data_IF_995993033897
#
_entry.id   IF_995993033897
#
_cell.length_a   1.000
_cell.length_b   1.000
_cell.length_c   1.000
_cell.angle_alpha   90.00
_cell.angle_beta   90.00
_cell.angle_gamma   90.00
#
_symmetry.space_group_name_H-M   'P 1'
#
loop_
_entity.id
_entity.type
_entity.pdbx_description
1 polymer ?
#
# COMPACT_ATOMS: atom_id res chain seq x y z
N UNK A 1 -17.72 -11.84 1.72
CA UNK A 1 -18.34 -12.17 0.44
C UNK A 1 -17.68 -13.83 0.31
N UNK A 2 -17.05 -14.13 0.25
CA UNK A 2 -16.53 -15.54 -0.25
C UNK A 2 -17.48 -16.63 0.35
N UNK A 3 -17.21 -16.61 1.48
CA UNK A 3 -18.68 -17.65 2.06
C UNK A 3 -19.89 -17.84 1.68
N UNK A 4 -19.96 -16.95 0.96
CA UNK A 4 -21.67 -16.90 -0.02
C UNK A 4 -21.26 -17.17 -1.20
N UNK A 5 -20.20 -15.97 -1.60
CA UNK A 5 -20.01 -16.33 -3.50
C UNK A 5 -18.61 -16.84 -3.50
N UNK A 6 -18.21 -18.07 -4.41
CA UNK A 6 -17.17 -19.19 -4.30
C UNK A 6 -16.31 -18.26 -5.04
N UNK A 7 -14.96 -18.53 -4.53
CA UNK A 7 -13.81 -17.16 -5.44
C UNK A 7 -13.86 -17.20 -6.59
N UNK A 8 -13.99 -18.03 -7.26
CA UNK A 8 -14.34 -18.01 -8.84
C UNK A 8 -15.61 -16.93 -9.40
N UNK A 9 -16.74 -17.03 -8.75
CA UNK A 9 -17.71 -16.05 -8.74
C UNK A 9 -16.76 -14.19 -8.63
N UNK A 10 -16.30 -13.95 -7.33
CA UNK A 10 -15.87 -13.17 -6.64
C UNK A 10 -14.67 -12.56 -7.90
N UNK A 11 -13.99 -13.29 -8.43
CA UNK A 11 -12.76 -12.98 -9.14
C UNK A 11 -14.10 -12.39 -11.27
N UNK A 12 -14.73 -13.00 -11.12
CA UNK A 12 -15.65 -13.02 -12.60
C UNK A 12 -16.23 -11.66 -12.61
N UNK A 13 -16.78 -11.19 -11.08
CA UNK A 13 -17.63 -9.63 -10.76
C UNK A 13 -16.43 -8.63 -10.85
N UNK A 14 -15.23 -8.81 -10.31
CA UNK A 14 -14.07 -8.25 -11.18
C UNK A 14 -13.73 -7.69 -12.45
N UNK A 15 -13.59 -8.50 -12.88
CA UNK A 15 -13.42 -9.02 -14.05
C UNK A 15 -14.35 -8.13 -15.20
N UNK A 16 -15.79 -8.46 -14.55
CA UNK A 16 -17.13 -7.49 -15.26
C UNK A 16 -16.74 -6.36 -14.94
N UNK A 17 -16.53 -5.95 -14.09
CA UNK A 17 -16.52 -4.24 -13.33
C UNK A 17 -15.76 -3.61 -14.08
N UNK A 18 -14.83 -3.74 -14.30
CA UNK A 18 -13.50 -3.75 -14.79
C UNK A 18 -13.80 -3.20 -16.51
N UNK A 19 -13.78 -4.35 -17.10
CA UNK A 19 -14.77 -4.37 -18.20
C UNK A 19 -15.40 -3.43 -18.54
N UNK A 20 -16.63 -3.63 -17.54
CA UNK A 20 -17.79 -2.52 -17.93
C UNK A 20 -17.10 -1.07 -17.66
N UNK A 21 -16.37 -0.92 -16.59
CA UNK A 21 -15.95 0.45 -16.61
C UNK A 21 -15.02 1.29 -17.55
N UNK A 22 -14.01 -0.29 -18.22
CA UNK A 22 -13.29 0.39 -19.70
C UNK A 22 -14.36 0.63 -20.83
N UNK A 23 -15.38 0.00 -21.16
CA UNK A 23 -16.62 0.31 -21.81
C UNK A 23 -17.20 1.59 -21.92
N UNK A 24 -17.67 2.07 -20.93
CA UNK A 24 -18.00 3.36 -20.48
C UNK A 24 -17.20 4.71 -20.69
N UNK A 25 -15.66 4.28 -20.63
CA UNK A 25 -15.13 5.24 -20.94
C UNK A 25 -14.98 5.51 -22.51
N UNK A 26 -14.95 4.27 -23.59
CA UNK A 26 -14.80 4.06 -24.80
C UNK A 26 -16.24 4.81 -25.08
N UNK A 27 -17.18 4.26 -24.89
CA UNK A 27 -18.68 5.09 -25.33
C UNK A 27 -19.36 6.45 -25.45
N UNK A 28 -18.33 6.93 -23.99
CA UNK A 28 -18.15 8.17 -23.61
C UNK A 28 -16.97 9.10 -24.28
N UNK A 29 -16.50 8.59 -25.35
CA UNK A 29 -15.02 8.86 -25.60
C UNK A 29 -13.95 9.36 -24.61
N UNK A 30 -14.07 8.98 -23.31
CA UNK A 30 -13.44 9.59 -22.50
C UNK A 30 -11.88 8.69 -22.40
N UNK A 31 -11.13 8.73 -23.32
CA UNK A 31 -9.73 8.16 -23.92
C UNK A 31 -8.83 8.54 -22.79
N UNK A 32 -8.75 9.83 -21.96
CA UNK A 32 -7.83 10.42 -20.78
C UNK A 32 -7.96 9.55 -19.53
N UNK A 33 -9.21 9.05 -19.31
CA UNK A 33 -9.69 8.57 -18.20
C UNK A 33 -9.00 6.73 -18.41
N UNK A 34 -9.48 6.53 -19.39
CA UNK A 34 -9.23 4.56 -20.07
C UNK A 34 -7.71 4.39 -20.04
N UNK A 35 -6.80 5.58 -20.98
CA UNK A 35 -5.79 5.48 -20.36
C UNK A 35 -5.22 5.62 -18.93
N UNK A 36 -5.19 6.10 -18.14
CA UNK A 36 -5.17 6.61 -16.89
C UNK A 36 -5.42 5.14 -16.13
N UNK A 37 -6.49 4.45 -15.87
CA UNK A 37 -7.40 3.35 -15.91
C UNK A 37 -6.42 1.64 -16.31
N UNK A 38 -6.17 2.09 -17.83
CA UNK A 38 -5.19 0.97 -18.23
C UNK A 38 -3.89 1.03 -17.70
N UNK A 39 -3.20 2.30 -17.84
CA UNK A 39 -1.63 1.86 -17.08
C UNK A 39 -2.04 1.89 -15.57
N UNK A 40 -3.14 2.43 -14.71
CA UNK A 40 -3.35 1.52 -13.16
C UNK A 40 -3.32 0.33 -12.95
N UNK A 41 -4.02 -0.53 -13.96
CA UNK A 41 -4.17 -2.02 -13.61
C UNK A 41 -2.92 -2.65 -14.25
N UNK A 42 -2.35 -2.22 -15.23
CA UNK A 42 -1.20 -2.58 -15.57
C UNK A 42 0.42 -2.52 -14.62
N UNK A 43 0.54 -1.35 -13.82
CA UNK A 43 1.25 -1.02 -12.70
C UNK A 43 0.70 -2.20 -11.39
N UNK A 44 -0.40 -2.21 -10.83
CA UNK A 44 -1.24 -2.94 -10.51
C UNK A 44 -0.66 -4.40 -10.06
N UNK A 45 -0.64 -4.65 -11.40
CA UNK A 45 -0.59 -6.61 -11.82
C UNK A 45 1.18 -6.39 -11.58
N UNK A 46 2.11 -5.55 -12.49
CA UNK A 46 3.09 -5.56 -12.06
C UNK A 46 3.87 -5.65 -10.83
N UNK A 47 3.17 -5.30 -9.68
CA UNK A 47 3.56 -4.74 -8.12
C UNK A 47 3.38 -6.32 -7.77
N UNK A 48 1.92 -6.92 -7.69
CA UNK A 48 1.78 -7.84 -7.79
C UNK A 48 2.57 -9.15 -7.85
N UNK A 49 3.20 -8.92 -9.26
CA UNK A 49 4.16 -10.75 -9.63
C UNK A 49 5.66 -9.77 -8.85
N UNK A 50 5.72 -8.41 -8.84
CA UNK A 50 7.49 -8.16 -8.21
C UNK A 50 7.18 -8.70 -6.72
N UNK A 51 5.92 -8.52 -6.38
CA UNK A 51 6.03 -9.03 -5.23
C UNK A 51 6.45 -10.69 -4.76
N UNK A 52 5.43 -10.92 -5.45
CA UNK A 52 5.70 -12.67 -5.48
C UNK A 52 6.79 -13.17 -5.89
N UNK A 53 7.19 -12.67 -6.54
CA UNK A 53 8.89 -12.89 -6.75
C UNK A 53 9.96 -13.05 -5.84
N UNK A 54 9.98 -11.71 -4.82
CA UNK A 54 10.83 -11.10 -4.29
C UNK A 54 10.55 -11.86 -3.09
N UNK A 55 9.02 -12.35 -2.56
CA UNK A 55 8.35 -13.41 -1.50
C UNK A 55 9.34 -14.42 -1.61
N UNK A 56 9.31 -15.40 -2.56
CA UNK A 56 9.73 -16.53 -2.67
C UNK A 56 11.66 -16.16 -2.54
N UNK A 57 12.46 -15.05 -2.86
CA UNK A 57 13.63 -15.19 -2.60
C UNK A 57 13.75 -14.88 -1.03
N UNK A 58 13.08 -13.87 -0.72
CA UNK A 58 13.01 -13.37 1.01
C UNK A 58 14.23 -12.11 0.47
N UNK A 59 14.53 -11.34 -0.60
CA UNK A 59 14.95 -10.78 -1.47
C UNK A 59 14.21 -9.20 -1.63
N UNK A 60 14.33 -8.40 -0.81
CA UNK A 60 13.57 -7.35 -0.79
C UNK A 60 14.01 -6.08 0.31
N UNK A 61 14.87 -5.93 -0.48
CA UNK A 61 15.26 -3.85 0.21
C UNK A 61 14.33 -2.73 0.11
N UNK A 62 14.30 -2.01 0.75
CA UNK A 62 13.90 -0.77 1.06
C UNK A 62 12.98 -0.12 -0.20
N UNK A 63 13.77 0.04 -0.89
CA UNK A 63 14.07 0.20 -2.54
C UNK A 63 13.14 -0.67 -3.11
N UNK A 64 12.71 -1.69 -3.10
CA UNK A 64 11.85 -2.80 -3.91
C UNK A 64 11.13 -2.83 -3.18
N UNK A 65 10.60 -2.52 -1.68
CA UNK A 65 9.42 -2.36 -0.87
C UNK A 65 8.39 -1.36 -1.34
N UNK A 66 9.24 -0.31 -1.55
CA UNK A 66 8.26 1.34 -1.89
C UNK A 66 8.24 1.01 -3.53
N UNK A 67 8.55 0.32 -4.16
CA UNK A 67 8.26 0.01 -5.86
C UNK A 67 7.40 -0.97 -5.74
N UNK A 68 7.08 -2.08 -5.19
CA UNK A 68 5.98 -2.97 -4.73
C UNK A 68 4.64 -1.92 -4.14
N UNK A 69 5.35 -1.11 -3.49
CA UNK A 69 3.67 -0.51 -2.57
C UNK A 69 3.46 0.50 -3.52
N UNK A 70 4.22 1.52 -4.12
CA UNK A 70 3.79 2.52 -5.09
C UNK A 70 3.07 1.29 -6.81
N UNK A 71 3.76 0.73 -6.88
CA UNK A 71 2.61 -0.26 -7.72
C UNK A 71 1.40 -0.73 -7.77
N UNK A 72 1.60 -1.06 -6.36
CA UNK A 72 0.46 -2.12 -5.84
C UNK A 72 -0.80 -1.51 -5.69
N UNK A 73 -0.26 -0.43 -4.96
CA UNK A 73 -1.54 0.35 -3.71
C UNK A 73 -1.50 1.73 -4.59
N UNK A 74 -0.21 2.42 -3.98
CA UNK A 74 -0.89 3.67 -4.45
C UNK A 74 -0.94 4.09 -5.98
N UNK A 75 -0.73 3.26 -6.92
CA UNK A 75 -0.91 3.89 -8.04
C UNK A 75 -2.72 3.98 -8.58
N UNK A 76 -3.27 2.94 -8.14
CA UNK A 76 -4.58 2.85 -8.13
C UNK A 76 -5.25 4.36 -7.40
N UNK A 77 -4.88 4.75 -6.13
CA UNK A 77 -5.37 6.07 -5.27
C UNK A 77 -4.68 7.29 -6.20
N UNK A 78 -3.59 7.31 -6.68
CA UNK A 78 -2.84 8.16 -7.81
C UNK A 78 -3.66 8.48 -8.91
N UNK A 79 -4.16 7.71 -9.66
CA UNK A 79 -4.84 7.20 -10.70
C UNK A 79 -6.31 7.89 -10.26
N UNK A 80 -7.27 7.26 -9.29
CA UNK A 80 -8.24 7.89 -8.97
C UNK A 80 -8.71 9.78 -8.91
N UNK A 81 -7.62 10.27 -8.10
CA UNK A 81 -7.21 11.66 -7.48
C UNK A 81 -6.90 12.48 -9.17
N UNK A 82 -5.83 11.46 -9.96
CA UNK A 82 -5.64 12.07 -11.71
C UNK A 82 -6.62 12.22 -12.28
N UNK A 83 -7.81 11.27 -12.28
CA UNK A 83 -9.07 10.79 -13.23
C UNK A 83 -9.68 12.05 -12.36
N UNK A 84 -10.32 12.52 -11.08
CA UNK A 84 -10.85 13.57 -11.13
C UNK A 84 -10.37 14.92 -11.47
N UNK A 85 -9.57 14.95 -11.23
CA UNK A 85 -8.44 16.27 -11.33
C UNK A 85 -8.58 16.52 -13.74
N UNK A 86 -7.89 15.93 -14.35
CA UNK A 86 -8.50 15.39 -15.46
C UNK A 86 -10.08 15.37 -15.94
N UNK A 87 -10.69 15.74 -15.20
CA UNK A 87 -12.41 16.04 -15.49
C UNK A 87 -12.62 17.40 -15.05
N UNK A 88 -11.96 18.05 -14.42
CA UNK A 88 -12.42 19.27 -14.28
C UNK A 88 -11.39 20.37 -14.69
N UNK A 89 -10.09 19.96 -15.13
CA UNK A 89 -8.81 20.89 -15.35
C UNK A 89 -7.78 20.08 -16.89
N UNK A 90 -7.33 20.92 -17.32
CA UNK A 90 -6.30 20.84 -18.26
C UNK A 90 -4.91 21.37 -18.20
N UNK A 91 -4.98 21.68 -16.34
CA UNK A 91 -3.80 22.72 -16.33
C UNK A 91 -2.44 21.11 -15.53
N UNK A 92 -1.86 21.22 -16.45
CA UNK A 92 -0.59 19.93 -16.07
C UNK A 92 0.07 19.85 -14.67
N UNK A 93 -0.11 21.00 -14.16
CA UNK A 93 1.04 21.28 -12.91
C UNK A 93 -0.50 20.89 -11.91
N UNK A 94 -1.45 20.96 -11.90
CA UNK A 94 -2.98 20.70 -11.18
C UNK A 94 -3.05 19.42 -10.97
N UNK A 95 -2.79 18.56 -12.18
CA UNK A 95 -3.23 17.83 -12.42
C UNK A 95 -2.23 16.40 -11.64
N UNK A 96 -0.67 16.78 -12.28
CA UNK A 96 0.50 16.09 -11.49
C UNK A 96 0.47 16.14 -9.83
N UNK A 97 0.01 17.65 -9.38
CA UNK A 97 0.18 17.44 -8.31
C UNK A 97 -0.85 16.81 -7.54
N UNK A 98 -2.18 16.60 -8.04
CA UNK A 98 -3.72 16.41 -7.64
C UNK A 98 -3.06 14.61 -7.15
N UNK A 99 -2.55 14.19 -8.77
CA UNK A 99 -1.82 12.95 -8.69
C UNK A 99 -0.75 12.51 -7.85
N UNK A 100 0.33 13.26 -7.49
CA UNK A 100 1.34 12.56 -6.73
C UNK A 100 0.52 12.77 -5.14
N UNK A 101 -0.58 13.99 -4.62
CA UNK A 101 -1.18 13.74 -3.11
C UNK A 101 -1.75 12.06 -3.48
N UNK A 102 -2.17 11.64 -4.08
CA UNK A 102 -2.39 10.12 -4.14
C UNK A 102 -1.57 9.24 -3.78
N UNK A 103 -0.86 9.46 -4.56
CA UNK A 103 0.05 8.55 -4.60
C UNK A 103 1.16 8.52 -3.14
N UNK A 104 1.20 9.18 -2.49
CA UNK A 104 1.60 9.65 -0.86
C UNK A 104 0.99 9.17 -0.38
N UNK A 105 -0.38 9.50 -0.56
CA UNK A 105 -1.64 8.98 0.67
C UNK A 105 -1.79 7.43 0.21
N UNK A 106 -1.65 7.11 -0.31
CA UNK A 106 -1.01 5.87 -0.69
C UNK A 106 -0.32 4.64 -0.16
N UNK A 107 0.69 5.42 -0.68
CA UNK A 107 2.24 5.02 0.32
C UNK A 107 1.84 4.93 2.01
N UNK A 108 1.79 5.99 2.32
CA UNK A 108 1.23 6.39 3.67
C UNK A 108 0.36 4.93 4.35
N UNK A 109 -1.08 4.96 3.07
CA UNK A 109 -2.07 4.00 4.06
C UNK A 109 -1.45 2.69 3.80
N UNK A 110 -0.58 2.22 2.78
CA UNK A 110 0.01 0.73 2.99
C UNK A 110 0.97 0.69 3.89
N UNK A 111 1.63 1.49 4.27
CA UNK A 111 2.62 1.55 5.52
C UNK A 111 1.95 1.40 6.55
N UNK A 112 1.04 2.63 7.14
CA UNK A 112 -0.24 2.16 8.09
C UNK A 112 -0.71 0.37 7.99
N UNK A 113 -0.86 -0.08 7.08
CA UNK A 113 -1.66 -1.69 6.83
C UNK A 113 -0.65 -2.60 7.42
N UNK A 114 0.54 -2.22 6.96
CA UNK A 114 1.53 -3.41 7.57
C UNK A 114 2.34 -3.05 8.99
N UNK A 115 1.69 -1.47 9.49
CA UNK A 115 1.70 -1.56 11.02
C UNK A 115 0.74 -2.51 12.08
N UNK A 116 -0.36 -2.54 11.30
CA UNK A 116 -1.64 -3.18 12.30
C UNK A 116 -1.22 -4.84 12.35
N UNK A 117 -0.21 -5.08 10.90
CA UNK A 117 0.65 -6.77 11.41
C UNK A 117 1.10 -6.87 12.96
N UNK A 118 1.75 -6.22 13.13
CA UNK A 118 2.19 -5.60 14.67
C UNK A 118 1.70 -5.49 16.02
N UNK A 119 0.77 -4.40 15.73
CA UNK A 119 -0.53 -4.12 16.72
C UNK A 119 -0.75 -4.85 17.87
N UNK A 120 -1.54 -4.29 18.52
CA UNK A 120 -2.22 -5.42 20.09
C UNK A 120 -3.56 -5.64 19.78
N UNK A 121 -4.16 -4.22 19.12
CA UNK A 121 -5.67 -4.49 19.18
C UNK A 121 -5.68 -5.59 17.57
N UNK A 122 -7.32 -6.26 18.31
CA UNK A 122 -8.10 -7.02 17.29
C UNK A 122 -8.59 -6.63 16.67
N UNK A 123 -8.14 -6.12 15.20
CA UNK A 123 -8.27 -5.44 13.77
C UNK A 123 -8.77 -6.74 12.70
N UNK A 124 -9.94 -7.71 13.43
CA UNK A 124 -10.49 -8.33 12.47
C UNK A 124 -9.54 -9.81 11.69
N UNK A 125 -8.30 -9.25 12.11
CA UNK A 125 -7.41 -10.05 11.11
C UNK A 125 -6.20 -10.89 12.23
N UNK A 126 -5.76 -12.17 11.93
CA UNK A 126 -4.63 -12.57 13.40
C UNK A 126 -3.48 -11.83 12.91
N UNK A 127 -2.08 -11.83 14.28
CA UNK A 127 -1.23 -10.79 14.00
C UNK A 127 -0.36 -11.90 13.22
N UNK A 128 0.73 -11.08 12.69
CA UNK A 128 1.61 -11.90 12.10
C UNK A 128 1.19 -12.41 10.58
N UNK A 129 0.01 -12.11 9.95
CA UNK A 129 0.07 -12.34 8.57
C UNK A 129 0.92 -12.50 7.72
N UNK A 130 1.16 -11.34 7.43
CA UNK A 130 2.83 -10.98 6.51
C UNK A 130 3.89 -11.77 7.18
N UNK A 131 3.97 -12.23 7.72
CA UNK A 131 5.16 -12.99 8.42
C UNK A 131 4.94 -14.18 7.93
N UNK A 132 3.60 -14.89 8.30
CA UNK A 132 3.01 -15.74 7.70
C UNK A 132 3.28 -16.38 6.40
N UNK A 133 2.77 -15.38 5.38
CA UNK A 133 2.73 -15.06 4.52
C UNK A 133 4.42 -14.92 3.51
N UNK A 134 5.07 -14.82 4.51
CA UNK A 134 6.75 -14.61 4.02
C UNK A 134 6.68 -12.83 3.70
N UNK A 135 5.51 -12.18 3.61
CA UNK A 135 5.79 -10.63 3.35
C UNK A 135 6.91 -10.05 3.79
N UNK A 136 7.81 -9.76 3.25
CA UNK A 136 8.98 -8.15 4.15
C UNK A 136 8.17 -7.03 3.85
N UNK A 137 7.47 -7.00 5.51
CA UNK A 137 7.19 -5.20 5.48
C UNK A 137 8.23 -4.23 5.55
N UNK A 138 8.03 -2.94 5.69
CA UNK A 138 8.88 -2.15 6.24
C UNK A 138 9.62 -2.13 7.39
N UNK A 139 8.66 -2.44 8.22
CA UNK A 139 9.35 -2.57 9.80
C UNK A 139 10.40 -3.78 9.85
N UNK A 140 10.04 -5.00 9.39
CA UNK A 140 10.94 -6.07 9.01
C UNK A 140 12.32 -6.08 8.02
N UNK A 141 12.47 -5.33 7.14
CA UNK A 141 13.20 -4.57 6.42
C UNK A 141 13.91 -3.91 7.10
N UNK A 142 13.89 -3.23 7.69
CA UNK A 142 14.67 -2.35 8.75
C UNK A 142 15.13 -3.41 9.76
N UNK A 143 14.40 -3.84 10.16
CA UNK A 143 15.03 -5.01 11.48
C UNK A 143 15.95 -5.89 11.01
N UNK A 144 15.89 -6.25 9.74
CA UNK A 144 16.80 -7.44 8.97
C UNK A 144 18.33 -6.33 8.32
N UNK A 145 18.15 -4.89 8.20
CA UNK A 145 19.29 -3.75 8.16
C UNK A 145 20.08 -3.43 9.42
N UNK A 146 19.13 -3.68 10.65
CA UNK A 146 19.93 -3.87 11.65
C UNK A 146 20.83 -4.63 12.61
N UNK A 147 20.20 -5.71 12.27
CA UNK A 147 20.99 -7.08 12.56
C UNK A 147 22.13 -7.18 12.43
N UNK A 148 23.08 -7.68 13.05
CA UNK A 148 24.11 -8.26 13.09
C UNK A 148 24.13 -9.93 12.21
N UNK A 149 25.35 -10.57 11.49
CA UNK A 149 25.04 -11.73 10.38
C UNK A 149 24.19 -12.56 11.35
N UNK A 150 24.61 -13.38 12.44
CA UNK A 150 24.14 -14.32 12.78
C UNK A 150 22.47 -14.25 12.98
N UNK A 151 22.09 -12.91 14.15
CA UNK A 151 20.47 -12.95 14.08
C UNK A 151 19.83 -12.60 12.94
N UNK A 152 20.31 -11.85 11.77
CA UNK A 152 19.77 -11.61 10.51
C UNK A 152 19.46 -13.02 10.25
N UNK A 153 20.97 -14.09 9.96
CA UNK A 153 20.34 -15.25 9.47
C UNK A 153 19.57 -16.15 10.18
N UNK A 154 19.12 -16.39 11.35
CA UNK A 154 18.68 -16.45 12.16
C UNK A 154 16.74 -15.93 12.06
N UNK A 155 16.32 -14.74 11.63
CA UNK A 155 15.52 -14.30 11.36
C UNK A 155 14.92 -14.71 9.77
N UNK A 156 15.69 -14.61 8.94
CA UNK A 156 15.74 -15.16 7.58
C UNK A 156 15.66 -16.36 7.78
N UNK A 157 16.29 -17.59 8.51
CA UNK A 157 15.37 -18.90 8.76
C UNK A 157 14.35 -19.10 9.18
N UNK A 158 13.78 -18.20 10.38
CA UNK A 158 12.27 -18.42 10.82
C UNK A 158 11.47 -17.97 10.15
N UNK A 159 11.46 -17.04 9.15
CA UNK A 159 10.51 -16.32 8.04
C UNK A 159 10.49 -17.44 7.21
N UNK A 160 11.54 -18.38 6.33
CA UNK A 160 11.68 -19.57 5.56
C UNK A 160 10.86 -20.88 5.96
N UNK A 161 11.42 -21.17 7.52
CA UNK A 161 10.70 -22.53 7.62
C UNK A 161 10.04 -22.94 8.61
N UNK A 162 9.65 -21.34 9.55
CA UNK A 162 9.10 -21.44 10.66
C UNK A 162 8.07 -20.14 11.40
N UNK A 163 7.88 -19.94 10.10
CA UNK A 163 6.73 -19.12 9.51
C UNK A 163 5.19 -19.34 10.05
N UNK A 164 5.19 -20.04 10.29
CA UNK A 164 3.11 -20.79 10.58
C UNK A 164 3.26 -21.11 12.08
N UNK A 165 4.73 -21.15 12.92
CA UNK A 165 4.98 -21.49 13.95
C UNK A 165 4.65 -20.32 14.72
N UNK A 166 3.34 -20.47 15.96
CA UNK A 166 2.51 -19.13 16.41
C UNK A 166 4.03 -18.39 17.53
N UNK A 167 5.15 -18.94 18.27
CA UNK A 167 6.13 -18.89 18.91
C UNK A 167 6.73 -18.10 18.40
N UNK A 168 7.01 -18.71 16.93
CA UNK A 168 8.53 -18.05 16.45
C UNK A 168 7.93 -16.53 15.86
N UNK A 169 6.74 -16.40 15.31
CA UNK A 169 6.10 -15.36 14.93
C UNK A 169 6.00 -14.55 16.11
N UNK A 170 5.93 -14.71 17.23
CA UNK A 170 5.75 -13.86 18.66
C UNK A 170 7.34 -13.32 18.93
N UNK A 171 8.35 -14.23 18.92
CA UNK A 171 9.73 -13.96 18.79
C UNK A 171 10.24 -12.68 17.47
N UNK A 172 9.70 -13.40 16.69
CA UNK A 172 9.74 -12.15 15.59
C UNK A 172 9.10 -11.05 15.86
N UNK A 173 7.86 -10.45 16.09
CA UNK A 173 7.24 -9.59 16.47
C UNK A 173 8.15 -8.41 17.40
N UNK A 174 8.53 -9.46 18.57
CA UNK A 174 9.61 -8.67 19.97
C UNK A 174 10.57 -8.21 19.07
N UNK A 175 11.13 -8.74 18.41
CA UNK A 175 12.49 -8.53 17.65
C UNK A 175 12.68 -7.16 16.73
N UNK A 176 11.21 -7.06 15.81
CA UNK A 176 11.17 -5.69 15.44
C UNK A 176 10.68 -4.89 15.88
N UNK A 177 10.10 -4.69 17.20
CA UNK A 177 9.81 -3.64 18.17
C UNK A 177 11.18 -3.51 18.93
N UNK A 178 12.09 -4.32 19.39
CA UNK A 178 13.26 -3.98 20.08
C UNK A 178 14.27 -3.46 19.11
N UNK A 179 13.93 -3.27 17.56
CA UNK A 179 15.39 -3.24 16.92
C UNK A 179 14.91 -1.65 16.48
N UNK A 180 13.86 -1.08 16.47
CA UNK A 180 13.12 0.15 16.59
C UNK A 180 12.40 -0.29 14.87
N UNK A 181 11.80 -1.21 14.87
CA UNK A 181 11.55 -1.25 13.27
C UNK A 181 10.26 -0.75 12.93
N UNK A 182 9.30 -1.22 14.17
CA UNK A 182 7.85 -0.38 13.78
C UNK A 182 8.20 1.57 13.94
N UNK A 183 9.16 1.84 14.98
CA UNK A 183 8.88 3.45 15.14
C UNK A 183 9.55 4.31 13.73
N UNK A 184 10.43 3.38 12.67
CA UNK A 184 11.20 3.71 11.48
C UNK A 184 9.78 3.39 10.55
N UNK A 185 8.98 2.80 10.44
CA UNK A 185 7.83 2.71 9.76
C UNK A 185 6.89 3.99 9.97
N UNK A 186 6.29 3.75 11.21
CA UNK A 186 5.83 5.37 11.59
C UNK A 186 6.56 6.50 11.33
N UNK A 187 7.58 6.83 11.06
CA UNK A 187 8.51 8.13 10.73
C UNK A 187 8.55 7.95 9.22
N UNK A 188 8.72 6.92 8.78
CA UNK A 188 8.45 6.83 6.93
C UNK A 188 6.42 7.06 6.48
N UNK A 189 6.03 6.59 7.64
CA UNK A 189 4.66 7.21 6.97
C UNK A 189 3.98 8.41 6.99
N UNK A 190 4.58 8.98 8.67
CA UNK A 190 4.14 10.56 8.48
C UNK A 190 4.96 10.93 7.74
N UNK A 191 6.07 10.84 7.12
CA UNK A 191 7.07 11.50 6.35
C UNK A 191 5.87 11.67 5.01
N UNK A 192 5.49 10.60 4.30
CA UNK A 192 4.64 10.80 3.27
C UNK A 192 3.06 11.12 3.54
N UNK A 193 2.82 11.29 4.90
CA UNK A 193 1.80 11.78 4.85
C UNK A 193 1.65 13.35 5.04
N UNK A 194 2.47 14.10 5.30
CA UNK A 194 3.62 15.32 5.69
C UNK A 194 3.68 16.23 3.85
N UNK A 195 3.98 15.21 3.22
CA UNK A 195 4.46 15.56 1.84
C UNK A 195 3.06 15.92 1.17
N UNK A 196 1.97 14.64 1.07
CA UNK A 196 0.90 14.94 0.89
C UNK A 196 0.14 15.92 1.21
N UNK A 197 -0.41 16.40 2.56
CA UNK A 197 -0.62 18.03 2.86
C UNK A 197 0.05 18.61 2.52
N UNK A 198 1.36 18.92 1.94
CA UNK A 198 2.34 20.21 1.69
C UNK A 198 1.43 20.40 0.42
N UNK A 199 1.65 19.42 -0.81
CA UNK A 199 0.89 19.23 -1.60
C UNK A 199 -0.11 19.71 -2.08
N UNK A 200 -0.95 19.57 -1.26
CA UNK A 200 -2.70 20.06 -1.07
C UNK A 200 -2.65 21.14 -0.76
N UNK A 201 -1.65 21.87 -0.15
CA UNK A 201 -1.36 23.87 -0.41
C UNK A 201 -1.84 24.47 -1.66
N UNK A 202 -1.48 23.75 -2.81
CA UNK A 202 -1.23 24.15 -3.91
C UNK A 202 -3.17 24.17 -4.33
N UNK A 203 -3.85 23.51 -3.91
CA UNK A 203 -5.75 23.37 -3.74
C UNK A 203 -6.23 25.03 -3.10
N UNK A 204 -6.94 25.61 -3.99
CA UNK A 204 -7.95 26.81 -3.20
C UNK A 204 -8.33 26.50 -1.67
N UNK A 205 -8.40 27.10 -1.05
CA UNK A 205 -9.34 26.49 0.53
C UNK A 205 -10.61 27.10 0.35
N UNK A 206 -11.09 25.79 0.88
CA UNK A 206 -13.02 25.56 0.03
C UNK A 206 -13.11 24.41 1.76
N UNK A 207 -14.47 24.20 2.29
CA UNK A 207 -14.78 23.02 2.59
C UNK A 207 -14.77 22.12 1.82
N UNK A 208 -14.00 21.70 0.45
CA UNK A 208 -13.62 20.58 0.15
C UNK A 208 -12.40 19.98 0.56
N UNK A 209 -11.55 21.08 0.26
CA UNK A 209 -10.10 20.68 0.89
C UNK A 209 -10.06 20.29 1.88
N UNK A 210 -10.81 21.09 3.11
CA UNK A 210 -11.16 20.63 4.35
C UNK A 210 -11.47 19.27 4.47
N UNK A 211 -12.12 19.00 4.11
CA UNK A 211 -12.60 17.39 3.67
C UNK A 211 -11.69 16.50 3.47
N UNK A 212 -11.05 16.68 2.39
CA UNK A 212 -9.61 15.98 1.71
C UNK A 212 -8.69 15.97 3.04
N UNK A 213 -7.93 17.20 3.16
CA UNK A 213 -7.14 17.24 4.54
C UNK A 213 -7.79 16.14 5.81
N UNK A 214 -9.12 16.22 6.01
CA UNK A 214 -9.72 15.38 7.12
C UNK A 214 -9.38 13.71 6.66
N UNK A 215 -9.55 13.32 5.58
CA UNK A 215 -9.57 12.37 5.06
C UNK A 215 -8.02 11.56 5.14
N UNK A 216 -7.32 12.67 4.47
CA UNK A 216 -5.81 12.36 4.95
C UNK A 216 -5.08 11.80 6.10
N UNK A 217 -5.63 12.94 6.67
CA UNK A 217 -5.11 12.51 8.33
C UNK A 217 -5.89 11.22 9.15
N UNK A 218 -7.26 11.03 8.84
CA UNK A 218 -7.53 9.23 8.78
C UNK A 218 -7.21 8.38 8.26
N UNK A 219 -6.25 8.68 7.18
CA UNK A 219 -5.45 7.37 6.83
C UNK A 219 -4.49 7.01 7.69
N UNK A 220 -3.99 7.79 8.47
CA UNK A 220 -2.67 7.02 9.47
C UNK A 220 -3.36 7.21 10.99
N UNK A 221 -4.42 8.04 11.28
CA UNK A 221 -4.99 7.72 12.64
C UNK A 221 -5.89 6.56 12.78
N UNK A 222 -5.84 5.88 11.53
CA UNK A 222 -7.36 4.86 12.18
C UNK A 222 -6.92 3.59 12.36
N UNK A 223 -7.49 3.20 12.96
CA UNK A 223 -7.31 1.93 14.10
C UNK A 223 -7.81 0.44 13.75
N UNK A 224 -8.30 0.33 12.46
CA UNK A 224 -8.68 -0.57 12.08
C UNK A 224 -8.23 -0.51 10.37
#
# INVERSE_FOLDING_TARGET
>A
INAIWKNKIAVLVGDFLLSRGMILCIENKDYDHLDIISESVKKMSEGELLQIEKSRSLDIDETVYFEIIKKKTASLISSCCKIAAVSVTKQKKIIQSVSKIGENIGIAFQIKDDLFDYGKRKIGKPRGIDIKEKKLTLPLIYTLNELDKRRRKWLINSIKKHNKDKSRVKEIISLVKETGGLDYAIEKMNYFHKIALDDLKLLPDNEFKKSLTEMINYVIHRDF
#
